data_IF_342727931167
#
_entry.id   IF_342727931167
#
_cell.length_a   1.000
_cell.length_b   1.000
_cell.length_c   1.000
_cell.angle_alpha   90.00
_cell.angle_beta   90.00
_cell.angle_gamma   90.00
#
_symmetry.space_group_name_H-M   'P 1'
#
loop_
_entity.id
_entity.type
_entity.pdbx_description
1 polymer ?
#
# COMPACT_ATOMS: atom_id res chain seq x y z
N UNK A 1 9.11 -10.80 -11.80
CA UNK A 1 8.74 -10.30 -11.04
C UNK A 1 9.06 -11.07 -9.67
N UNK A 2 8.69 -10.73 -8.33
CA UNK A 2 9.13 -11.57 -7.22
C UNK A 2 8.60 -11.82 -6.28
N UNK A 3 7.66 -12.82 -5.61
CA UNK A 3 6.64 -13.59 -5.37
C UNK A 3 6.61 -13.33 -3.89
N UNK A 4 5.88 -12.22 -3.05
CA UNK A 4 5.61 -12.28 -1.82
C UNK A 4 3.74 -12.41 -1.45
N UNK A 5 3.86 -12.32 -0.11
CA UNK A 5 2.68 -11.90 0.36
C UNK A 5 1.99 -10.75 0.13
N UNK A 6 0.72 -10.16 -0.91
CA UNK A 6 0.53 -8.56 -0.41
C UNK A 6 -0.83 -8.55 0.79
N UNK A 7 -1.02 -7.71 0.86
CA UNK A 7 -1.89 -7.30 2.34
C UNK A 7 -2.80 -5.86 1.27
N UNK A 8 -4.05 -5.88 2.08
CA UNK A 8 -4.73 -4.18 2.06
C UNK A 8 -4.18 -3.35 2.88
N UNK A 9 -4.43 -1.87 2.57
CA UNK A 9 -4.11 -1.04 3.14
C UNK A 9 -5.08 0.11 2.53
N UNK A 10 -5.21 1.36 3.30
CA UNK A 10 -6.58 1.98 3.14
C UNK A 10 -7.74 1.99 2.84
N UNK A 11 -8.38 0.63 3.39
CA UNK A 11 -9.76 0.53 2.72
C UNK A 11 -10.42 1.10 3.75
N UNK A 12 -11.89 1.35 2.69
CA UNK A 12 -12.82 2.52 3.52
C UNK A 12 -12.98 2.29 5.01
N UNK A 13 -13.36 0.99 5.48
CA UNK A 13 -13.70 0.84 6.97
C UNK A 13 -12.46 1.43 7.45
N UNK A 14 -10.99 1.13 7.40
CA UNK A 14 -9.88 1.39 8.12
C UNK A 14 -9.67 3.23 8.19
N UNK A 15 -10.55 4.17 6.55
CA UNK A 15 -10.74 5.41 7.31
C UNK A 15 -11.69 5.51 8.00
N UNK A 16 -12.99 4.98 7.98
CA UNK A 16 -14.18 4.93 9.12
C UNK A 16 -13.55 4.86 10.20
N UNK A 17 -13.11 4.03 10.82
CA UNK A 17 -12.15 3.70 11.75
C UNK A 17 -11.14 5.11 12.47
N UNK A 18 -10.23 4.97 12.12
CA UNK A 18 -9.75 6.32 11.66
C UNK A 18 -10.49 7.68 12.37
N UNK A 19 -10.88 8.19 11.66
CA UNK A 19 -12.00 9.62 11.58
C UNK A 19 -12.67 9.03 12.32
N UNK A 20 -13.53 7.94 12.95
CA UNK A 20 -13.91 7.47 14.58
C UNK A 20 -13.59 7.78 15.37
N UNK A 21 -12.38 6.99 15.54
CA UNK A 21 -11.12 7.07 16.68
C UNK A 21 -10.69 8.56 17.08
N UNK A 22 -10.36 9.20 15.64
CA UNK A 22 -9.95 10.40 15.92
C UNK A 22 -11.01 11.72 16.45
N UNK A 23 -12.34 11.33 16.42
CA UNK A 23 -13.41 12.30 16.32
C UNK A 23 -13.42 12.12 18.23
N UNK A 24 -13.89 10.78 18.63
CA UNK A 24 -13.62 10.42 20.12
C UNK A 24 -12.95 10.78 20.78
N UNK A 25 -11.30 10.75 20.36
CA UNK A 25 -10.49 11.15 21.24
C UNK A 25 -9.22 12.33 21.15
N UNK A 26 -10.02 12.82 19.52
CA UNK A 26 -8.59 14.05 19.80
C UNK A 26 -7.10 13.52 19.19
N UNK A 27 -6.50 12.17 19.06
CA UNK A 27 -5.81 11.94 18.74
C UNK A 27 -5.51 10.93 17.50
N UNK A 28 -4.88 11.81 17.01
CA UNK A 28 -4.25 11.34 15.77
C UNK A 28 -3.32 10.36 15.72
N UNK A 29 -2.44 9.82 16.65
CA UNK A 29 -1.94 8.99 17.55
C UNK A 29 -2.77 7.68 17.59
N UNK A 30 -3.81 7.45 18.14
CA UNK A 30 -4.62 6.97 18.62
C UNK A 30 -5.58 6.82 17.67
N UNK A 31 -5.87 7.16 16.88
CA UNK A 31 -6.64 7.17 15.26
C UNK A 31 -5.91 6.19 14.64
N UNK A 32 -4.14 6.74 13.93
CA UNK A 32 -3.82 5.63 13.60
C UNK A 32 -3.20 4.28 13.90
N UNK A 33 -3.69 4.14 15.19
CA UNK A 33 -3.58 2.81 15.73
C UNK A 33 -4.70 1.78 15.85
N UNK A 34 -6.03 3.30 15.34
CA UNK A 34 -7.28 2.41 15.05
C UNK A 34 -7.53 1.75 13.86
N UNK A 35 -7.01 2.80 12.62
CA UNK A 35 -6.96 2.42 11.33
C UNK A 35 -6.28 3.18 10.48
N UNK A 36 -6.56 3.67 9.15
CA UNK A 36 -5.51 4.36 8.27
C UNK A 36 -6.34 5.88 7.90
N UNK A 37 -5.53 6.43 7.66
CA UNK A 37 -6.31 8.50 7.03
C UNK A 37 -6.18 8.01 5.89
N UNK A 38 -5.77 7.25 4.69
CA UNK A 38 -5.52 7.38 3.53
C UNK A 38 -5.26 8.15 3.07
N UNK A 39 -4.08 8.79 3.31
CA UNK A 39 -2.86 9.35 2.93
C UNK A 39 -1.58 9.00 3.26
N UNK A 40 -0.85 8.48 1.65
CA UNK A 40 0.65 7.97 2.04
C UNK A 40 1.69 8.38 2.25
N UNK A 41 2.84 8.73 2.22
CA UNK A 41 3.76 9.02 3.01
C UNK A 41 3.74 10.59 2.32
N UNK A 42 3.80 10.64 0.95
CA UNK A 42 3.89 11.55 0.06
C UNK A 42 2.89 12.59 0.01
N UNK A 43 1.92 12.62 0.69
CA UNK A 43 0.39 13.01 0.29
C UNK A 43 -0.41 12.99 -0.75
N UNK A 44 -0.29 11.47 -1.62
CA UNK A 44 -1.62 11.26 -2.08
C UNK A 44 -2.46 10.34 -1.36
N UNK A 45 -3.78 10.34 -1.59
CA UNK A 45 -4.80 9.62 -1.19
C UNK A 45 -4.63 8.49 -1.50
N UNK A 46 -4.32 7.63 -0.80
CA UNK A 46 -4.90 5.68 -0.87
C UNK A 46 -5.99 4.75 -0.70
N UNK A 47 -6.59 5.98 -0.12
CA UNK A 47 -8.08 5.43 0.12
C UNK A 47 -9.09 5.66 -1.15
N UNK A 48 -8.51 5.45 -2.74
CA UNK A 48 -9.33 5.47 -3.81
C UNK A 48 -9.24 4.21 -4.48
N UNK A 49 -10.70 4.34 -4.97
CA UNK A 49 -10.45 3.36 -6.08
C UNK A 49 -9.86 3.20 -7.32
N UNK A 50 -9.87 4.69 -7.57
CA UNK A 50 -9.47 5.48 -8.70
C UNK A 50 -8.18 5.36 -9.16
N UNK A 51 -6.62 5.41 -8.76
CA UNK A 51 -5.79 5.37 -8.76
C UNK A 51 -5.10 4.10 -8.55
N UNK A 52 -4.31 2.72 -8.27
CA UNK A 52 -3.67 1.43 -8.15
C UNK A 52 -2.10 2.42 -7.60
N UNK A 53 -2.29 2.38 -6.06
CA UNK A 53 -1.37 3.28 -5.70
C UNK A 53 -0.66 1.33 -4.12
N UNK A 54 0.65 1.71 -4.73
CA UNK A 54 1.02 0.33 -3.22
C UNK A 54 1.77 0.99 -2.14
N UNK A 55 1.99 0.25 -1.11
CA UNK A 55 2.95 0.77 -0.13
C UNK A 55 4.19 -0.57 -0.31
N UNK A 56 5.91 -0.38 -0.18
CA UNK A 56 6.63 -1.12 0.10
C UNK A 56 7.36 -0.89 0.79
N UNK A 57 8.62 -1.40 1.29
CA UNK A 57 9.41 -1.84 3.19
C UNK A 57 10.15 -0.56 2.55
N UNK A 58 10.90 0.42 3.23
CA UNK A 58 11.83 1.22 3.21
C UNK A 58 13.51 0.91 2.22
N UNK A 59 13.76 -0.52 2.71
CA UNK A 59 14.90 -0.93 2.23
C UNK A 59 14.61 -1.42 1.16
N UNK A 60 13.75 -2.23 0.71
CA UNK A 60 13.09 -2.79 -0.56
C UNK A 60 13.31 -1.44 -1.68
N UNK A 61 12.66 0.00 -1.05
CA UNK A 61 12.71 1.28 -1.75
C UNK A 61 13.85 1.46 -2.20
N UNK A 62 14.92 1.37 -1.29
CA UNK A 62 16.67 1.83 -1.13
C UNK A 62 17.42 1.31 -2.21
N UNK A 63 17.16 0.32 -1.97
CA UNK A 63 17.56 -1.19 -2.83
C UNK A 63 18.09 -0.29 -4.53
N UNK A 64 16.10 -0.47 -4.97
CA UNK A 64 16.30 0.37 -6.02
C UNK A 64 16.65 1.72 -6.39
N UNK A 65 16.40 2.81 -5.83
CA UNK A 65 16.26 3.78 -6.13
C UNK A 65 17.32 5.11 -5.58
N UNK A 66 18.14 4.63 -4.62
CA UNK A 66 18.63 5.06 -3.70
C UNK A 66 17.95 6.12 -2.69
N UNK A 67 17.57 6.53 -2.86
CA UNK A 67 16.12 7.27 -1.17
C UNK A 67 14.66 7.17 -1.75
N UNK A 68 13.92 7.23 -1.00
CA UNK A 68 12.44 7.72 -0.91
C UNK A 68 11.91 8.49 -1.63
N UNK A 69 12.51 9.39 -1.56
CA UNK A 69 12.22 10.86 -2.35
C UNK A 69 12.13 10.55 -3.72
N UNK A 70 13.32 9.85 -4.27
CA UNK A 70 13.45 9.46 -5.45
C UNK A 70 12.04 8.55 -5.86
N UNK A 71 11.90 7.16 -5.04
CA UNK A 71 11.21 6.26 -5.73
C UNK A 71 9.61 6.90 -5.59
N UNK A 72 9.04 8.11 -5.21
CA UNK A 72 7.74 8.46 -5.27
C UNK A 72 7.38 8.79 -6.49
N UNK A 73 6.02 7.56 -6.40
CA UNK A 73 5.25 7.41 -7.71
C UNK A 73 6.09 6.70 -8.61
N UNK A 74 7.10 6.12 -8.73
CA UNK A 74 7.75 4.77 -9.60
C UNK A 74 6.83 4.07 -9.44
N UNK A 75 6.56 3.58 -10.60
CA UNK A 75 5.06 2.40 -11.55
C UNK A 75 5.85 1.17 -10.74
N UNK A 76 4.88 0.29 -10.35
CA UNK A 76 4.83 -0.88 -9.73
C UNK A 76 4.16 -1.84 -10.76
N UNK A 77 4.34 -2.66 -11.56
CA UNK A 77 3.61 -3.91 -12.16
C UNK A 77 3.07 -4.64 -11.15
N UNK A 78 2.28 -5.36 -10.20
CA UNK A 78 1.60 -6.77 -9.66
C UNK A 78 0.47 -7.35 -10.73
N UNK A 79 0.91 -8.33 -10.43
CA UNK A 79 0.88 -9.47 -10.98
C UNK A 79 -0.40 -10.37 -10.10
N UNK A 80 -1.70 -10.99 -10.01
CA UNK A 80 -2.37 -11.42 -9.72
C UNK A 80 -2.89 -12.58 -10.55
N UNK A 81 -2.60 -14.26 -10.24
CA UNK A 81 -3.15 -15.15 -11.26
C UNK A 81 -2.65 -14.96 -12.56
N UNK A 82 -3.59 -14.55 -13.51
CA UNK A 82 -3.24 -14.13 -14.79
C UNK A 82 -3.84 -12.20 -15.03
N UNK A 83 -3.81 -11.92 -14.06
CA UNK A 83 -3.91 -10.53 -14.00
C UNK A 83 -2.79 -9.90 -13.69
N UNK A 84 -2.11 -8.75 -14.66
CA UNK A 84 -0.93 -7.89 -14.49
C UNK A 84 -1.62 -6.22 -14.05
N UNK A 85 -1.87 -5.53 -13.15
CA UNK A 85 -1.80 -4.11 -12.97
C UNK A 85 -0.94 -3.05 -12.79
N UNK A 86 -0.29 -2.33 -13.41
CA UNK A 86 0.50 -1.26 -13.16
C UNK A 86 0.16 0.06 -12.54
N UNK A 87 0.51 0.06 -11.37
CA UNK A 87 0.34 1.14 -10.34
C UNK A 87 1.49 2.22 -9.99
N UNK A 88 1.41 2.79 -8.67
CA UNK A 88 2.52 3.66 -8.74
C UNK A 88 2.88 3.39 -6.78
N UNK A 89 3.95 3.17 -6.76
CA UNK A 89 4.35 3.76 -5.36
C UNK A 89 4.15 5.23 -4.59
N UNK A 90 3.08 5.12 -3.88
CA UNK A 90 2.48 5.84 -3.30
C UNK A 90 2.37 6.23 -1.55
N UNK A 91 2.96 5.14 -1.52
CA UNK A 91 3.05 4.94 0.55
C UNK A 91 4.26 4.02 1.12
N UNK A 92 4.88 4.09 2.26
CA UNK A 92 5.93 3.25 2.84
C UNK A 92 5.48 2.46 3.85
N UNK A 93 5.49 1.09 3.91
CA UNK A 93 5.43 0.08 5.06
C UNK A 93 6.41 0.39 6.29
N UNK A 94 6.16 -0.45 7.03
CA UNK A 94 7.12 -0.60 8.03
C UNK A 94 8.52 -1.35 7.65
N UNK A 95 9.49 -1.19 8.14
CA UNK A 95 10.89 -1.78 7.83
C UNK A 95 10.66 -3.10 7.68
N UNK A 96 11.38 -3.94 6.97
CA UNK A 96 11.17 -5.37 6.99
C UNK A 96 11.52 -6.07 8.09
N UNK A 97 12.06 -5.85 9.04
CA UNK A 97 12.37 -6.21 10.11
C UNK A 97 11.29 -6.35 11.39
N UNK A 98 10.71 -5.42 11.25
CA UNK A 98 9.60 -5.06 11.35
C UNK A 98 7.80 -5.58 11.08
N UNK A 99 7.97 -6.29 10.48
CA UNK A 99 6.54 -6.56 9.61
C UNK A 99 7.00 -8.18 9.82
N UNK A 100 5.31 -8.27 10.78
CA UNK A 100 5.00 -9.51 11.28
C UNK A 100 3.90 -10.48 10.67
N UNK A 101 3.42 -9.91 9.96
CA UNK A 101 1.99 -10.72 8.96
C UNK A 101 3.16 -11.21 7.32
N UNK A 102 4.18 -11.34 7.06
CA UNK A 102 4.92 -11.66 6.36
C UNK A 102 4.91 -10.74 4.51
N UNK A 103 4.07 -9.77 4.80
CA UNK A 103 3.56 -8.81 3.41
C UNK A 103 4.77 -8.14 3.35
N UNK A 104 4.84 -8.98 1.80
CA UNK A 104 6.24 -7.80 1.00
C UNK A 104 5.52 -6.75 0.18
N UNK A 105 4.85 -6.42 0.13
CA UNK A 105 3.53 -5.29 -0.47
C UNK A 105 2.30 -4.90 -0.01
N UNK A 106 1.72 -3.69 0.21
CA UNK A 106 0.20 -3.36 0.59
C UNK A 106 0.23 -2.97 -0.62
N UNK A 107 -1.20 -2.92 -0.97
CA UNK A 107 -2.13 -2.65 -1.78
C UNK A 107 -3.78 -1.66 -1.71
N UNK A 108 -3.98 -0.64 -2.47
CA UNK A 108 -5.19 -0.45 -1.94
C UNK A 108 -6.24 -0.38 -3.05
N UNK A 109 -7.28 -0.07 -2.77
CA UNK A 109 -8.95 -0.49 -3.02
C UNK A 109 -8.35 -0.13 -4.73
N UNK A 110 -7.74 0.96 -5.14
CA UNK A 110 -7.15 0.51 -6.88
C UNK A 110 -6.76 -0.58 -7.03
N UNK A 111 -6.12 -1.06 -6.64
CA UNK A 111 -5.16 -2.27 -6.51
C UNK A 111 -6.51 -3.64 -6.78
N UNK A 112 -6.94 -3.72 -5.83
CA UNK A 112 -7.90 -4.70 -5.45
C UNK A 112 -8.91 -4.54 -6.52
N UNK A 113 -9.46 -3.67 -6.97
CA UNK A 113 -10.49 -3.82 -8.10
C UNK A 113 -9.87 -4.46 -9.01
N UNK A 114 -8.60 -3.92 -9.82
CA UNK A 114 -8.32 -4.18 -10.88
C UNK A 114 -7.64 -5.51 -10.77
N UNK A 115 -7.27 -5.92 -9.53
CA UNK A 115 -7.15 -7.57 -9.59
C UNK A 115 -8.08 -8.69 -9.33
N UNK A 116 -9.36 -7.94 -9.11
CA UNK A 116 -10.27 -8.36 -8.58
C UNK A 116 -10.20 -9.27 -7.34
N UNK A 117 -9.51 -8.41 -6.33
CA UNK A 117 -9.46 -8.98 -5.14
C UNK A 117 -10.57 -8.02 -4.38
N UNK A 118 -10.70 -8.89 -3.37
CA UNK A 118 -12.27 -7.66 -1.99
C UNK A 118 -11.60 -8.03 -0.78
N UNK A 119 -11.08 -6.76 -0.22
CA UNK A 119 -10.79 -6.21 1.13
C UNK A 119 -11.41 -6.47 2.21
N UNK A 120 -10.83 -6.96 3.43
CA UNK A 120 -9.19 -7.35 3.56
C UNK A 120 -9.20 -8.24 2.96
N UNK A 121 -7.99 -8.53 2.60
CA UNK A 121 -6.87 -9.94 1.92
C UNK A 121 -5.74 -9.92 2.66
N UNK A 122 -5.13 -11.31 2.16
CA UNK A 122 -3.87 -11.47 2.65
C UNK A 122 -3.48 -12.68 1.44
N UNK A 123 -2.81 -12.73 0.16
CA UNK A 123 -2.68 -13.30 -0.91
C UNK A 123 -1.39 -13.52 -1.73
N UNK A 124 -0.91 -14.48 -2.05
CA UNK A 124 -0.13 -14.37 -2.81
C UNK A 124 0.31 -13.95 -4.15
N UNK A 125 1.24 -12.90 -4.75
CA UNK A 125 0.94 -11.84 -5.70
C UNK A 125 2.54 -12.21 -6.29
N UNK A 126 2.77 -11.83 -7.35
CA UNK A 126 4.21 -11.41 -8.22
C UNK A 126 3.93 -9.86 -8.22
N UNK A 127 5.01 -9.29 -8.07
CA UNK A 127 5.68 -7.80 -8.13
C UNK A 127 6.83 -7.33 -8.77
N UNK A 128 7.12 -6.52 -9.13
CA UNK A 128 8.41 -5.70 -9.83
C UNK A 128 8.28 -4.34 -10.22
N UNK A 129 9.60 -3.53 -10.05
CA UNK A 129 9.52 -2.22 -10.45
C UNK A 129 8.88 -2.01 -11.79
N UNK A 130 7.37 -1.34 -12.27
CA UNK A 130 7.69 -1.33 -13.77
C UNK A 130 8.71 -0.36 -14.59
N UNK A 131 9.10 -0.36 -15.72
CA UNK A 131 9.57 0.24 -17.02
C UNK A 131 8.57 1.51 -16.78
N UNK A 132 9.43 2.61 -16.40
CA UNK A 132 8.82 4.19 -16.38
C UNK A 132 8.93 4.25 -17.95
N UNK A 133 7.65 4.73 -18.91
CA UNK A 133 6.93 4.59 -19.91
C UNK A 133 7.65 6.27 -19.91
#
# INVERSE_FOLDING_TARGET
MKKVIATSFADPKDVERYNKVLAETGSEKAALQAGDNGVGAWGDITATEEEAICALPPEVIKEKWGSLKQAKRKPVAVKYVDVVVTGVLGDIMPSVKNIKNGAGIDLNPGFAIRLGLKPPFKTDVEWEWGDGG
#
